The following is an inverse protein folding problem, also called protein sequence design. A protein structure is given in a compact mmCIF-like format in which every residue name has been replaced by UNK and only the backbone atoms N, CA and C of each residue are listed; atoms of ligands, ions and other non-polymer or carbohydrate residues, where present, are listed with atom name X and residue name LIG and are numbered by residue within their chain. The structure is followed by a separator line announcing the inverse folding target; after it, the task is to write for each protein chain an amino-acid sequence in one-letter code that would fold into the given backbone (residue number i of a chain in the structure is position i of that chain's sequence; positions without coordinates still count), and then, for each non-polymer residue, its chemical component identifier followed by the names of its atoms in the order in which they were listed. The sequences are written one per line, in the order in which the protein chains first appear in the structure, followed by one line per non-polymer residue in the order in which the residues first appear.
data_IF_478499677864
#
_entry.id   IF_478499677864
#
_cell.length_a   1.000
_cell.length_b   1.000
_cell.length_c   1.000
_cell.angle_alpha   90.00
_cell.angle_beta   90.00
_cell.angle_gamma   90.00
#
_symmetry.space_group_name_H-M   'P 1'
#
loop_
_entity.id
_entity.type
_entity.pdbx_description
1 polymer ?
#
# COMPACT_ATOMS: atom_id res chain seq x y z
N UNK A 1 11.76 -22.61 1.94
CA UNK A 1 12.20 -21.27 2.09
C UNK A 1 14.03 -20.92 2.28
N UNK A 2 14.25 -20.74 1.21
CA UNK A 2 15.78 -20.57 0.88
C UNK A 2 16.33 -19.03 1.49
N UNK A 3 17.84 -18.97 1.29
CA UNK A 3 18.12 -17.44 1.24
C UNK A 3 17.49 -16.32 0.13
N UNK A 4 16.87 -16.56 -0.91
CA UNK A 4 16.98 -15.75 -1.89
C UNK A 4 15.73 -15.79 -1.53
N UNK A 5 14.55 -16.31 -0.88
CA UNK A 5 12.70 -15.91 -0.59
C UNK A 5 13.16 -14.88 0.69
N UNK A 6 14.07 -15.20 1.59
CA UNK A 6 14.25 -14.41 2.75
C UNK A 6 14.73 -13.09 2.37
N UNK A 7 15.04 -12.62 1.43
CA UNK A 7 15.72 -11.64 1.07
C UNK A 7 14.55 -10.99 0.36
N UNK A 8 13.75 -11.67 -0.75
CA UNK A 8 12.43 -11.11 -0.80
C UNK A 8 11.68 -10.74 -0.20
N UNK A 9 11.76 -11.54 1.13
CA UNK A 9 10.92 -11.05 2.37
C UNK A 9 11.25 -9.85 2.68
N UNK A 10 12.05 -9.40 2.78
CA UNK A 10 13.00 -8.18 3.34
C UNK A 10 12.86 -6.91 2.10
N UNK A 11 13.23 -7.49 0.90
CA UNK A 11 12.91 -6.37 -0.07
C UNK A 11 11.25 -5.88 0.11
N UNK A 12 10.15 -6.90 0.34
CA UNK A 12 9.10 -6.55 -0.01
C UNK A 12 8.52 -5.71 1.44
N UNK A 13 9.08 -5.74 2.65
CA UNK A 13 9.14 -5.25 3.76
C UNK A 13 9.33 -3.68 4.09
N UNK A 14 10.83 -3.53 3.20
CA UNK A 14 11.27 -2.49 2.70
C UNK A 14 10.45 -1.69 1.72
N UNK A 15 10.01 -2.30 0.90
CA UNK A 15 9.03 -1.79 0.29
C UNK A 15 7.58 -1.31 0.43
N UNK A 16 7.22 -1.61 1.54
CA UNK A 16 5.84 -1.61 2.13
C UNK A 16 5.90 -0.12 2.93
N UNK A 17 6.70 -0.55 3.59
CA UNK A 17 7.78 0.48 4.82
C UNK A 17 8.09 1.94 3.89
N UNK A 18 8.77 2.06 2.82
CA UNK A 18 8.50 3.09 2.10
C UNK A 18 7.26 3.90 1.29
N UNK A 19 6.49 2.78 0.88
CA UNK A 19 4.96 3.00 0.64
C UNK A 19 4.64 3.78 1.80
N UNK A 20 3.99 3.51 3.04
CA UNK A 20 3.70 4.38 3.86
C UNK A 20 4.42 5.67 4.04
N UNK A 21 5.46 5.71 4.66
CA UNK A 21 6.73 6.73 4.94
C UNK A 21 6.09 7.89 3.69
N UNK A 22 6.54 7.08 2.27
CA UNK A 22 6.18 8.31 1.42
C UNK A 22 4.51 9.06 0.46
N UNK A 23 3.88 8.07 0.99
CA UNK A 23 2.60 9.03 1.41
C UNK A 23 2.11 9.94 2.16
N UNK A 24 2.86 9.63 3.76
CA UNK A 24 2.34 10.56 4.62
C UNK A 24 3.59 11.74 4.45
N UNK A 25 4.23 11.28 3.99
CA UNK A 25 5.57 12.47 3.33
C UNK A 25 5.23 13.39 2.60
N UNK A 26 3.97 12.76 1.80
CA UNK A 26 3.33 13.55 0.26
C UNK A 26 4.78 14.00 -0.53
N UNK A 27 5.24 12.89 -0.77
CA UNK A 27 6.42 12.55 -1.66
C UNK A 27 6.12 11.82 -2.93
N UNK A 28 5.14 12.32 -3.82
CA UNK A 28 4.38 11.71 -4.85
C UNK A 28 5.33 11.36 -5.79
N UNK A 29 6.45 11.82 -6.37
CA UNK A 29 6.83 11.56 -7.40
C UNK A 29 7.96 10.10 -7.04
N UNK A 30 8.27 10.02 -5.89
CA UNK A 30 9.04 9.24 -5.25
C UNK A 30 8.32 7.81 -4.82
N UNK A 31 6.68 8.47 -4.30
CA UNK A 31 5.47 7.26 -4.20
C UNK A 31 5.49 6.65 -5.09
N UNK A 32 5.35 7.01 -6.31
CA UNK A 32 4.71 6.68 -7.79
C UNK A 32 6.04 5.37 -7.91
N UNK A 33 7.44 5.73 -7.57
CA UNK A 33 8.59 4.56 -7.95
C UNK A 33 8.18 3.18 -7.18
N UNK A 34 7.27 3.07 -5.68
CA UNK A 34 7.08 2.01 -5.36
C UNK A 34 5.92 1.11 -5.93
N UNK A 35 5.32 1.44 -7.30
CA UNK A 35 4.58 0.79 -7.64
C UNK A 35 5.07 0.44 -9.41
N UNK A 36 4.20 -0.63 -9.80
CA UNK A 36 4.68 -1.24 -11.23
C UNK A 36 3.61 -0.59 -12.29
N UNK A 37 4.13 0.17 -13.57
CA UNK A 37 3.53 1.29 -14.33
C UNK A 37 1.67 0.77 -14.40
N UNK A 38 2.02 -0.33 -14.65
CA UNK A 38 0.40 -1.32 -14.70
C UNK A 38 0.05 -1.48 -13.33
N UNK A 39 -0.22 -0.87 -12.55
CA UNK A 39 -0.29 -1.23 -10.81
C UNK A 39 -2.03 -0.94 -11.07
N UNK A 40 -2.74 -1.46 -10.19
CA UNK A 40 -4.15 -1.54 -10.00
C UNK A 40 -4.20 -1.84 -8.40
N UNK A 41 -5.04 -0.25 -7.96
CA UNK A 41 -5.56 -0.50 -6.60
C UNK A 41 -7.33 -0.55 -6.37
N UNK A 42 -7.64 -1.12 -4.87
CA UNK A 42 -9.41 -1.00 -4.91
C UNK A 42 -9.28 -0.95 -3.38
N UNK A 43 -9.70 0.25 -2.91
CA UNK A 43 -10.11 0.75 -1.77
C UNK A 43 -11.60 0.61 -1.63
N UNK A 44 -11.80 -0.36 -0.24
CA UNK A 44 -13.09 -0.31 0.04
C UNK A 44 -13.34 0.70 1.71
N UNK A 45 -13.60 1.69 1.50
CA UNK A 45 -13.70 2.79 2.48
C UNK A 45 -14.29 2.17 3.87
N UNK A 46 -15.55 1.66 3.34
CA UNK A 46 -16.52 1.51 4.58
C UNK A 46 -16.74 -0.23 4.22
N UNK A 47 -17.35 -1.32 5.18
CA UNK A 47 -18.11 -2.73 4.92
C UNK A 47 -19.29 -2.10 3.90
N UNK A 48 -19.25 -2.43 2.76
CA UNK A 48 -20.03 -2.73 1.42
C UNK A 48 -19.85 -1.39 0.81
N UNK A 49 -18.90 -0.31 0.93
CA UNK A 49 -19.26 0.41 0.01
C UNK A 49 -18.34 0.12 -1.34
N UNK A 50 -18.86 0.48 -2.13
CA UNK A 50 -18.17 0.35 -3.57
C UNK A 50 -16.50 0.88 -3.71
N UNK A 51 -16.05 -0.06 -4.12
CA UNK A 51 -14.50 0.33 -4.31
C UNK A 51 -13.86 1.48 -5.19
N UNK A 52 -13.31 2.29 -5.07
CA UNK A 52 -12.66 3.46 -5.34
C UNK A 52 -11.31 3.12 -5.40
N UNK A 53 -10.75 3.41 -6.75
CA UNK A 53 -8.84 3.70 -7.12
C UNK A 53 -8.64 3.84 -8.42
N UNK A 54 -7.80 3.08 -8.53
CA UNK A 54 -6.83 3.13 -9.77
C UNK A 54 -6.45 2.28 -10.81
N UNK A 55 -6.29 2.19 -12.23
CA UNK A 55 -5.50 1.40 -13.11
C UNK A 55 -4.47 2.46 -14.02
N UNK A 56 -3.18 1.81 -13.65
CA UNK A 56 -2.01 2.31 -13.81
C UNK A 56 -1.26 3.06 -13.04
N UNK A 57 -0.02 3.18 -12.65
CA UNK A 57 0.77 4.20 -11.76
C UNK A 57 0.00 5.58 -11.30
N UNK A 58 0.30 6.27 -12.76
CA UNK A 58 -0.77 7.85 -12.74
C UNK A 58 -1.54 8.20 -11.85
N UNK A 59 -2.48 6.83 -12.34
CA UNK A 59 -3.89 7.24 -11.70
C UNK A 59 -3.98 6.53 -10.21
N UNK A 60 -3.42 5.59 -10.02
CA UNK A 60 -3.29 5.14 -8.24
C UNK A 60 -2.48 6.55 -7.48
N UNK A 61 -1.83 6.68 -8.04
CA UNK A 61 -0.81 8.15 -7.09
C UNK A 61 -2.14 9.27 -7.14
N UNK A 62 -2.38 9.47 -8.38
CA UNK A 62 -3.43 10.46 -8.34
C UNK A 62 -4.62 10.47 -7.53
N UNK A 63 -4.75 9.17 -7.63
CA UNK A 63 -6.33 9.56 -6.53
C UNK A 63 -5.96 9.57 -5.12
N UNK A 64 -4.60 8.73 -4.93
CA UNK A 64 -4.17 8.60 -3.04
C UNK A 64 -3.67 9.93 -2.93
N UNK A 65 -3.38 10.87 -3.64
CA UNK A 65 -2.78 12.26 -3.35
C UNK A 65 -3.72 13.21 -3.41
N UNK A 66 -4.81 13.05 -4.22
CA UNK A 66 -5.97 13.81 -3.55
C UNK A 66 -7.34 13.39 -2.67
N UNK A 67 -7.39 12.21 -2.43
CA UNK A 67 -8.45 11.32 -1.26
C UNK A 67 -7.01 12.43 -0.14
N UNK A 68 -5.57 12.59 0.24
CA UNK A 68 -5.04 12.89 1.24
C UNK A 68 -4.86 14.59 1.34
N UNK A 69 -5.45 15.37 0.21
CA UNK A 69 -5.68 16.72 0.50
C UNK A 69 -6.00 17.45 1.75
N UNK A 70 -4.98 18.39 1.88
CA UNK A 70 -5.66 19.15 2.73
C UNK A 70 -5.70 18.20 4.54
N UNK A 71 -5.01 17.00 4.44
CA UNK A 71 -5.10 15.68 5.44
C UNK A 71 -3.38 15.91 6.04
N UNK A 72 -3.23 15.48 7.19
CA UNK A 72 -2.05 14.72 7.48
C UNK A 72 -2.52 13.39 7.96
N UNK A 73 -1.63 11.84 7.03
CA UNK A 73 -2.08 10.65 7.53
C UNK A 73 -0.64 9.81 8.36
N UNK A 74 -1.26 9.24 8.72
CA UNK A 74 -0.16 8.31 9.55
C UNK A 74 -0.63 6.99 8.92
N UNK A 75 -0.09 5.92 8.71
CA UNK A 75 -0.41 4.40 7.85
C UNK A 75 0.54 3.77 8.44
N UNK A 76 0.25 2.92 9.87
CA UNK A 76 0.72 1.95 10.56
C UNK A 76 0.66 0.28 9.40
N UNK A 77 1.26 -0.19 9.18
CA UNK A 77 1.52 -1.81 8.87
C UNK A 77 2.52 -2.30 10.22
N UNK A 78 1.54 -3.35 10.37
CA UNK A 78 1.99 -4.45 10.51
C UNK A 78 2.70 -5.67 10.78
N UNK A 79 2.94 -6.81 11.53
CA UNK A 79 3.58 -7.99 10.92
C UNK A 79 2.88 -8.31 10.19
N UNK A 80 3.31 -8.38 8.96
CA UNK A 80 3.19 -8.60 7.48
C UNK A 80 3.17 -10.54 7.64
N UNK A 81 2.28 -11.28 7.01
CA UNK A 81 2.25 -12.54 6.02
C UNK A 81 2.84 -12.30 4.68
N UNK A 82 4.03 -12.44 4.34
CA UNK A 82 4.05 -12.29 2.63
C UNK A 82 4.75 -14.08 1.94
N UNK A 83 4.22 -14.69 1.52
CA UNK A 83 3.65 -15.65 0.55
C UNK A 83 4.96 -15.58 -0.90
N UNK A 84 6.06 -16.24 -1.20
CA UNK A 84 7.06 -15.95 -2.43
C UNK A 84 6.58 -16.92 -3.51
N UNK A 85 5.59 -16.45 -4.46
CA UNK A 85 4.98 -17.20 -5.19
C UNK A 85 5.63 -17.42 -6.81
N UNK A 86 6.89 -16.99 -6.39
CA UNK A 86 7.73 -17.06 -8.04
C UNK A 86 9.30 -16.15 -7.48
N UNK A 87 9.97 -16.49 -8.17
CA UNK A 87 11.29 -15.82 -8.86
C UNK A 87 11.12 -14.25 -8.53
N UNK A 88 9.75 -14.13 -9.07
CA UNK A 88 9.41 -12.51 -9.46
C UNK A 88 7.79 -12.06 -9.16
N UNK A 89 7.49 -13.36 -8.14
CA UNK A 89 6.09 -13.13 -7.71
C UNK A 89 5.87 -13.02 -6.22
N UNK A 90 4.59 -12.32 -5.63
CA UNK A 90 4.59 -12.76 -4.29
C UNK A 90 3.44 -12.09 -3.65
N UNK A 91 2.84 -12.60 -2.93
CA UNK A 91 1.58 -12.36 -2.22
C UNK A 91 2.00 -11.63 -0.74
N UNK A 92 1.15 -10.87 -0.19
CA UNK A 92 1.14 -10.30 1.27
C UNK A 92 -0.17 -9.78 1.71
N UNK A 93 -0.33 -10.12 2.94
CA UNK A 93 -1.21 -9.72 3.80
C UNK A 93 -0.56 -8.10 4.98
N UNK A 94 -0.97 -7.07 5.07
CA UNK A 94 -0.79 -6.68 5.90
C UNK A 94 -2.06 -5.90 6.92
N UNK A 95 -1.65 -6.26 8.09
CA UNK A 95 -2.61 -5.56 8.88
C UNK A 95 -2.01 -3.96 9.07
N UNK A 96 -3.06 -2.94 9.04
CA UNK A 96 -3.07 -1.63 9.28
C UNK A 96 -4.04 -1.01 10.14
N UNK A 97 -2.93 0.06 10.98
CA UNK A 97 -3.90 1.22 11.15
C UNK A 97 -3.68 2.25 11.04
N UNK A 98 -4.70 3.02 10.41
CA UNK A 98 -4.89 4.80 10.05
C UNK A 98 -5.38 5.72 10.78
N UNK A 99 -4.69 6.48 10.45
CA UNK A 99 -4.97 7.99 11.57
C UNK A 99 -4.54 9.45 10.61
N UNK A 100 -5.71 10.08 10.15
CA UNK A 100 -6.24 10.94 9.50
C UNK A 100 -6.77 12.21 10.43
N UNK A 101 -5.57 13.70 10.12
CA UNK A 101 -5.92 15.01 10.62
C UNK A 101 -6.11 15.57 9.93
N UNK A 102 -7.24 16.76 9.76
CA UNK A 102 -7.30 17.75 8.91
C UNK A 102 -7.70 18.83 10.38
N UNK A 103 -6.56 20.30 10.25
CA UNK A 103 -6.66 21.39 11.12
C UNK A 103 -6.88 21.10 12.20
N UNK A 104 -6.09 19.91 12.70
CA UNK A 104 -5.26 19.25 14.18
C UNK A 104 -6.58 18.75 14.81
N UNK A 105 -7.89 18.05 13.78
CA UNK A 105 -8.81 17.21 14.55
C UNK A 105 -8.65 16.01 13.51
N UNK A 106 -8.88 15.15 14.36
CA UNK A 106 -9.28 13.89 13.66
C UNK A 106 -10.22 13.77 12.72
N UNK A 107 -10.22 13.35 11.82
CA UNK A 107 -11.24 12.79 10.36
C UNK A 107 -11.55 11.89 10.16
N UNK A 108 -10.08 10.77 10.34
CA UNK A 108 -10.59 8.91 10.38
C UNK A 108 -9.78 8.54 11.32
N UNK A 109 -9.76 7.52 11.85
CA UNK A 109 -9.17 6.66 12.90
C UNK A 109 -9.86 5.21 12.22
N UNK A 110 -8.61 4.37 11.90
CA UNK A 110 -9.49 2.88 11.58
C UNK A 110 -8.34 1.78 10.94
N UNK A 111 -8.60 0.84 10.89
CA UNK A 111 -7.93 -0.23 10.45
C UNK A 111 -8.52 -1.39 10.08
N UNK A 112 -7.50 -2.04 8.80
CA UNK A 112 -8.14 -3.42 8.04
C UNK A 112 -6.93 -3.71 7.72
N UNK A 113 -7.03 -4.25 6.51
CA UNK A 113 -5.74 -5.01 5.80
C UNK A 113 -6.26 -4.87 4.61
N UNK A 114 -4.55 -4.79 3.95
CA UNK A 114 -3.67 -4.84 2.69
C UNK A 114 -3.69 -6.39 2.13
N UNK A 115 -4.50 -6.73 0.92
CA UNK A 115 -3.98 -7.34 0.72
C UNK A 115 -3.04 -6.92 -1.05
N UNK A 116 -1.63 -7.58 -0.71
CA UNK A 116 -0.96 -7.03 -1.71
C UNK A 116 -0.62 -8.16 -2.58
N UNK A 117 -0.36 -7.78 -4.48
CA UNK A 117 -0.01 -8.78 -5.00
C UNK A 117 1.36 -7.46 -5.96
N UNK A 118 2.58 -8.41 -5.50
CA UNK A 118 4.13 -7.84 -5.89
C UNK A 118 4.46 -8.47 -7.29
N UNK A 119 5.21 -7.53 -7.93
CA UNK A 119 5.71 -8.25 -8.89
C UNK A 119 7.57 -7.50 -9.06
N UNK A 120 8.40 -8.29 -9.29
CA UNK A 120 9.52 -8.32 -9.43
C UNK A 120 9.98 -7.47 -10.97
N UNK A 121 10.51 -6.18 -11.49
CA UNK A 121 10.95 -5.90 -12.57
C UNK A 121 12.39 -5.37 -12.59
N UNK A 122 13.19 -5.45 -13.60
CA UNK A 122 15.04 -5.23 -13.38
C UNK A 122 15.63 -5.39 -11.72
N UNK A 123 14.83 -6.75 -11.36
CA UNK A 123 15.71 -6.79 -10.04
C UNK A 123 15.30 -6.24 -8.83
N UNK A 124 14.29 -5.33 -8.96
CA UNK A 124 13.24 -4.07 -7.90
C UNK A 124 11.96 -5.00 -7.84
N UNK A 125 11.65 -5.05 -6.43
CA UNK A 125 9.92 -5.17 -5.92
C UNK A 125 9.42 -4.18 -6.30
N UNK A 126 7.98 -4.39 -6.77
CA UNK A 126 7.04 -3.38 -6.86
C UNK A 126 5.59 -4.15 -6.56
N UNK A 127 4.70 -2.86 -6.17
CA UNK A 127 3.49 -2.91 -5.90
C UNK A 127 2.40 -2.86 -7.03
N UNK A 128 2.20 -4.25 -7.99
CA UNK A 128 1.42 -4.64 -8.87
C UNK A 128 -0.06 -4.21 -8.08
N UNK A 129 -0.75 -5.37 -6.92
CA UNK A 129 -2.26 -4.85 -6.60
C UNK A 129 -1.95 -4.33 -5.33
N UNK A 130 -3.17 -3.66 -5.06
CA UNK A 130 -3.33 -3.38 -3.55
C UNK A 130 -5.40 -3.66 -3.33
N UNK A 131 -5.63 -4.24 -2.28
CA UNK A 131 -6.99 -4.31 -2.11
C UNK A 131 -6.92 -3.77 -0.69
N UNK A 132 -7.35 -2.82 -0.21
CA UNK A 132 -7.89 -2.50 1.85
C UNK A 132 -9.15 -3.25 1.68
N UNK A 133 -9.20 -3.56 2.59
CA UNK A 133 -10.68 -4.48 3.37
C UNK A 133 -10.30 -3.90 4.49
N UNK A 134 -11.31 -2.95 4.76
CA UNK A 134 -11.85 -1.83 6.18
C UNK A 134 -12.28 -2.78 7.00
N UNK A 135 -12.00 -2.71 8.13
CA UNK A 135 -12.67 -4.24 9.40
C UNK A 135 -13.49 -2.70 10.27
N UNK A 136 -15.10 -3.35 10.56
CA UNK A 136 -15.26 -2.15 11.45
C UNK A 136 -14.83 -2.56 13.11
N UNK A 137 -13.93 -1.20 13.70
CA UNK A 137 -13.50 -1.18 14.92
C UNK A 137 -14.25 -0.44 15.54
#
# INVERSE_FOLDING_TARGET
MDVQELVAIEEIKQLKARYFRLMDQGRWEEFAEVFSEDCEQSWQAAPGAHPAGGKGRDAVVDYIRTSLTDMRSTHHGHMPEIEITSPTTAVGVWALFDYCSADGEVVFNGAGYYRDDYVKRDGRWLIHRTQLEAEPF
#
